data_IF_079737794908
#
_entry.id   IF_079737794908
#
_cell.length_a   1.000
_cell.length_b   1.000
_cell.length_c   1.000
_cell.angle_alpha   90.00
_cell.angle_beta   90.00
_cell.angle_gamma   90.00
#
_symmetry.space_group_name_H-M   'P 1'
#
loop_
_entity.id
_entity.type
_entity.pdbx_description
1 polymer ?
#
# COMPACT_ATOMS: atom_id res chain seq x y z
N UNK A 1 -8.75 9.62 10.02
CA UNK A 1 -8.23 8.34 8.83
C UNK A 1 -8.19 9.42 7.44
N UNK A 2 -7.21 8.88 6.79
CA UNK A 2 -6.32 9.87 6.25
C UNK A 2 -6.20 10.75 4.99
N UNK A 3 -5.69 11.81 5.61
CA UNK A 3 -6.03 13.31 4.74
C UNK A 3 -4.82 12.84 3.38
N UNK A 4 -5.18 11.99 2.25
CA UNK A 4 -5.28 11.95 1.19
C UNK A 4 -4.92 13.08 0.28
N UNK A 5 -3.87 14.00 0.26
CA UNK A 5 -3.70 14.83 -0.63
C UNK A 5 -4.23 14.49 -2.16
N UNK A 6 -5.19 15.76 -2.61
CA UNK A 6 -5.99 15.56 -3.62
C UNK A 6 -4.69 15.11 -5.06
N UNK A 7 -3.46 16.29 -4.80
CA UNK A 7 -2.48 15.63 -5.88
C UNK A 7 -2.07 14.07 -5.86
N UNK A 8 -2.37 13.05 -4.50
CA UNK A 8 -1.83 12.28 -4.73
C UNK A 8 -2.73 11.24 -5.37
N UNK A 9 -4.40 11.26 -4.67
CA UNK A 9 -5.54 11.15 -5.50
C UNK A 9 -5.47 10.85 -6.73
N UNK A 10 -5.03 11.88 -7.27
CA UNK A 10 -5.73 12.06 -9.18
C UNK A 10 -4.38 11.23 -9.29
N UNK A 11 -3.14 11.53 -9.09
CA UNK A 11 -2.33 10.51 -9.42
C UNK A 11 -2.38 9.31 -9.36
N UNK A 12 -2.87 8.27 -8.26
CA UNK A 12 -3.22 6.96 -8.52
C UNK A 12 -4.04 6.48 -9.17
N UNK A 13 -4.96 7.69 -9.30
CA UNK A 13 -6.53 7.12 -10.25
C UNK A 13 -6.13 7.41 -11.80
N UNK A 14 -5.24 8.14 -11.96
CA UNK A 14 -4.56 8.38 -13.58
C UNK A 14 -3.63 6.96 -13.40
N UNK A 15 -3.07 6.23 -12.47
CA UNK A 15 -1.93 5.60 -12.86
C UNK A 15 -2.90 4.31 -12.86
N UNK A 16 -3.91 3.56 -12.02
CA UNK A 16 -4.75 2.77 -12.20
C UNK A 16 -5.86 2.80 -13.41
N UNK A 17 -6.40 4.01 -14.13
CA UNK A 17 -6.41 4.09 -15.72
C UNK A 17 -5.65 3.42 -16.83
N UNK A 18 -4.10 4.23 -16.47
CA UNK A 18 -3.52 3.43 -17.51
C UNK A 18 -3.18 2.26 -17.84
N UNK A 19 -3.42 1.61 -16.30
CA UNK A 19 -3.22 0.09 -15.72
C UNK A 19 -4.30 -0.81 -16.00
N UNK A 20 -5.43 0.18 -16.74
CA UNK A 20 -7.00 -0.59 -17.14
C UNK A 20 -7.77 -1.13 -15.90
N UNK A 21 -7.29 -0.94 -14.69
CA UNK A 21 -7.91 -1.57 -13.57
C UNK A 21 -9.51 0.11 -13.52
N UNK A 22 -9.06 1.15 -13.49
CA UNK A 22 -10.50 1.91 -13.47
C UNK A 22 -10.58 2.87 -14.82
N UNK A 23 -11.88 2.74 -15.28
CA UNK A 23 -12.23 3.87 -16.42
C UNK A 23 -12.83 4.90 -15.81
N UNK A 24 -12.32 6.37 -16.55
CA UNK A 24 -13.49 7.60 -16.79
C UNK A 24 -14.57 7.67 -17.87
N UNK A 25 -15.60 8.12 -16.58
CA UNK A 25 -16.50 8.08 -17.54
C UNK A 25 -17.66 10.05 -17.43
N UNK A 26 -17.36 10.38 -18.67
CA UNK A 26 -17.65 12.18 -18.67
C UNK A 26 -19.17 11.88 -19.36
N UNK A 27 -20.12 12.20 -18.33
CA UNK A 27 -21.20 12.24 -18.88
C UNK A 27 -21.87 13.73 -19.03
N UNK A 28 -20.91 14.53 -19.49
CA UNK A 28 -21.18 15.94 -20.31
C UNK A 28 -22.50 16.55 -20.12
N UNK A 29 -23.00 16.17 -18.86
CA UNK A 29 -24.18 17.32 -18.26
C UNK A 29 -23.98 18.50 -17.37
N UNK A 30 -25.21 19.41 -17.55
CA UNK A 30 -24.68 20.48 -16.45
C UNK A 30 -25.93 20.28 -15.33
N UNK A 31 -24.72 20.28 -13.82
CA UNK A 31 -23.31 20.86 -14.08
C UNK A 31 -22.62 19.39 -14.12
N UNK A 32 -21.34 19.89 -14.62
CA UNK A 32 -20.26 18.61 -15.08
C UNK A 32 -20.13 17.49 -14.36
N UNK A 33 -20.31 16.34 -14.40
CA UNK A 33 -20.25 15.24 -13.45
C UNK A 33 -19.01 14.07 -14.39
N UNK A 34 -17.94 13.53 -13.73
CA UNK A 34 -16.94 12.57 -13.67
C UNK A 34 -17.43 11.61 -12.96
N UNK A 35 -17.11 10.38 -13.09
CA UNK A 35 -17.22 9.15 -12.04
C UNK A 35 -16.14 8.21 -13.00
N UNK A 36 -15.43 7.18 -11.22
CA UNK A 36 -14.66 6.31 -11.79
C UNK A 36 -15.23 5.12 -11.49
N UNK A 37 -14.95 4.23 -12.46
CA UNK A 37 -15.69 2.81 -12.08
C UNK A 37 -14.54 1.84 -12.38
N UNK A 38 -14.36 0.49 -11.58
CA UNK A 38 -13.72 -0.56 -12.05
C UNK A 38 -13.68 -1.19 -13.31
N UNK A 39 -12.60 -1.18 -13.57
CA UNK A 39 -13.48 -2.14 -15.21
C UNK A 39 -13.26 -3.34 -14.86
N UNK A 40 -13.91 -4.46 -15.81
CA UNK A 40 -13.63 -5.92 -15.56
C UNK A 40 -12.89 -6.23 -15.14
N UNK A 41 -11.56 -6.09 -15.76
CA UNK A 41 -10.13 -6.56 -14.88
C UNK A 41 -9.96 -6.18 -14.10
N UNK A 42 -10.54 -4.57 -13.23
CA UNK A 42 -10.23 -4.05 -11.93
C UNK A 42 -10.93 -5.08 -11.24
N UNK A 43 -12.09 -5.66 -11.96
CA UNK A 43 -12.98 -6.11 -10.98
C UNK A 43 -12.30 -7.74 -10.23
N UNK A 44 -11.66 -7.79 -11.12
CA UNK A 44 -11.24 -9.53 -11.23
C UNK A 44 -10.32 -9.24 -10.10
N UNK A 45 -9.26 -7.99 -10.55
CA UNK A 45 -8.50 -7.97 -9.39
C UNK A 45 -8.60 -7.73 -8.09
N UNK A 46 -9.90 -6.50 -7.72
CA UNK A 46 -10.43 -6.20 -6.35
C UNK A 46 -11.32 -8.26 -5.84
N UNK A 47 -11.55 -8.51 -6.68
CA UNK A 47 -11.90 -10.04 -5.94
C UNK A 47 -10.86 -11.02 -5.56
N UNK A 48 -9.44 -11.19 -6.46
CA UNK A 48 -8.55 -11.50 -6.11
C UNK A 48 -7.76 -11.08 -5.04
N UNK A 49 -7.84 -9.61 -4.53
CA UNK A 49 -7.57 -8.97 -2.95
C UNK A 49 -8.33 -9.53 -2.00
N UNK A 50 -9.88 -9.55 -2.52
CA UNK A 50 -10.35 -9.66 -1.46
C UNK A 50 -10.20 -10.80 -0.37
N UNK A 51 -9.91 -11.72 -0.35
CA UNK A 51 -9.08 -13.18 0.42
C UNK A 51 -8.12 -12.54 1.58
N UNK A 52 -7.35 -11.64 0.58
CA UNK A 52 -6.05 -11.62 1.27
C UNK A 52 -6.17 -10.30 1.92
N UNK A 53 -7.11 -9.39 2.04
CA UNK A 53 -7.89 -8.21 2.51
C UNK A 53 -8.39 -9.10 3.67
N UNK A 54 -9.29 -9.65 4.00
CA UNK A 54 -10.33 -10.67 5.29
C UNK A 54 -9.15 -11.59 5.83
N UNK A 55 -7.80 -12.00 5.61
CA UNK A 55 -6.67 -12.70 5.91
C UNK A 55 -5.65 -11.78 6.94
N UNK A 56 -5.69 -10.33 5.88
CA UNK A 56 -4.66 -9.45 6.78
C UNK A 56 -5.58 -8.83 7.74
N UNK A 57 -7.12 -8.77 7.77
CA UNK A 57 -7.89 -8.08 9.18
C UNK A 57 -7.90 -9.02 10.42
N UNK A 58 -8.20 -10.54 9.80
CA UNK A 58 -8.09 -11.78 10.42
C UNK A 58 -6.36 -11.68 11.16
N UNK A 59 -5.77 -11.33 10.76
CA UNK A 59 -4.11 -11.54 11.37
C UNK A 59 -3.27 -10.61 11.37
N UNK A 60 -4.24 -8.86 11.81
CA UNK A 60 -3.55 -7.93 12.40
C UNK A 60 -2.62 -7.80 13.52
N UNK A 61 -2.66 -7.95 14.38
CA UNK A 61 -2.37 -8.34 15.34
C UNK A 61 -0.71 -9.01 15.71
N UNK A 62 -0.82 -10.18 14.65
CA UNK A 62 0.07 -10.93 15.05
C UNK A 62 0.85 -10.35 13.69
N UNK A 63 0.37 -9.89 12.57
CA UNK A 63 1.63 -9.03 11.64
C UNK A 63 1.92 -7.63 12.67
N UNK A 64 1.31 -6.92 13.23
CA UNK A 64 1.80 -6.28 14.11
C UNK A 64 3.05 -6.63 14.90
N UNK A 65 2.46 -7.34 15.68
CA UNK A 65 3.94 -8.44 16.70
C UNK A 65 4.96 -8.52 15.87
N UNK A 66 5.39 -8.98 14.58
CA UNK A 66 6.06 -9.44 13.32
C UNK A 66 6.83 -8.26 13.11
N UNK A 67 6.12 -7.66 13.06
CA UNK A 67 6.75 -6.15 12.29
C UNK A 67 7.20 -5.28 13.27
N UNK A 68 6.64 -5.43 14.35
CA UNK A 68 7.93 -4.60 15.89
C UNK A 68 8.97 -5.64 16.15
N UNK A 69 8.86 -7.06 15.86
CA UNK A 69 10.31 -7.86 16.23
C UNK A 69 10.99 -7.36 15.23
N UNK A 70 10.88 -7.04 13.89
CA UNK A 70 11.71 -6.79 12.82
C UNK A 70 12.29 -5.53 13.09
N UNK A 71 11.70 -4.57 13.65
CA UNK A 71 12.11 -2.97 13.23
C UNK A 71 12.89 -3.26 15.52
N UNK A 72 12.47 -3.65 16.19
CA UNK A 72 13.28 -4.03 17.61
C UNK A 72 14.23 -4.57 17.64
N UNK A 73 15.14 -4.95 16.16
CA UNK A 73 16.33 -5.42 16.28
C UNK A 73 17.00 -5.38 15.00
N UNK A 74 18.24 -3.84 16.40
CA UNK A 74 19.02 -3.06 15.62
C UNK A 74 20.52 -4.06 16.04
N UNK A 75 20.39 -5.07 15.94
CA UNK A 75 22.09 -5.77 16.21
C UNK A 75 21.96 -7.24 15.46
N UNK A 76 23.31 -7.24 14.39
CA UNK A 76 24.53 -6.28 14.58
C UNK A 76 25.24 -6.40 13.55
N UNK A 77 26.46 -5.76 13.21
CA UNK A 77 28.11 -5.61 13.52
C UNK A 77 28.55 -4.77 13.97
N UNK A 78 28.02 -3.99 15.51
CA UNK A 78 29.20 -3.65 16.13
C UNK A 78 30.24 -4.55 17.40
N UNK A 79 30.96 -4.78 16.51
CA UNK A 79 31.84 -6.20 17.82
C UNK A 79 32.69 -4.91 19.05
N UNK A 80 32.19 -5.37 20.12
CA UNK A 80 33.21 -4.64 21.15
C UNK A 80 34.85 -5.67 21.39
N UNK A 81 35.92 -4.68 21.40
CA UNK A 81 36.84 -4.64 22.12
C UNK A 81 37.80 -6.31 21.85
N UNK A 82 38.93 -5.80 21.43
CA UNK A 82 40.28 -6.34 21.75
C UNK A 82 41.63 -5.23 21.89
N UNK A 83 41.40 -4.76 22.57
CA UNK A 83 42.89 -3.76 23.00
C UNK A 83 43.94 -4.82 23.36
N UNK A 84 44.89 -4.77 23.04
CA UNK A 84 46.71 -5.30 22.95
C UNK A 84 47.31 -5.98 24.11
N UNK A 85 47.90 -7.01 23.45
CA UNK A 85 49.30 -5.73 23.53
C UNK A 85 50.65 -6.50 22.76
N UNK A 86 51.15 -5.67 22.12
CA UNK A 86 52.49 -5.37 22.56
C UNK A 86 53.98 -6.36 22.03
N UNK A 87 54.77 -6.13 20.97
CA UNK A 87 56.37 -6.34 20.60
C UNK A 87 56.76 -5.16 19.55
#
# INVERSE_FOLDING_TARGET
MGNVSDKVLIQQLKELQLDEVVERIDFKEIPPKVEYSLTPFGRSLANALGPLCIWGTQHMVEVERLSQRRQASPDGTTTPGAAKPGA
#
